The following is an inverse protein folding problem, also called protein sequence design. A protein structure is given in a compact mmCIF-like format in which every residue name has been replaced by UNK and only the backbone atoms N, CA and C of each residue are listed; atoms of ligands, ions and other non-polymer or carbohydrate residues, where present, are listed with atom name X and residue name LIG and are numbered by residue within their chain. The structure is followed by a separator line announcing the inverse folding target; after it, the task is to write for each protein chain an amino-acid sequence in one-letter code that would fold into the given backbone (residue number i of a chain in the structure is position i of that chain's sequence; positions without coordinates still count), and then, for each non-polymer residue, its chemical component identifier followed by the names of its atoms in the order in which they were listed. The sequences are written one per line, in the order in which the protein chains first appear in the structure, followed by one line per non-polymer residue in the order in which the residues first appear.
data_IF_870501750428
#
_entry.id   IF_870501750428
#
_cell.length_a   1.000
_cell.length_b   1.000
_cell.length_c   1.000
_cell.angle_alpha   90.00
_cell.angle_beta   90.00
_cell.angle_gamma   90.00
#
_symmetry.space_group_name_H-M   'P 1'
#
loop_
_entity.id
_entity.type
_entity.pdbx_description
1 polymer ?
#
# COMPACT_ATOMS: atom_id res chain seq x y z
N UNK A 1 4.59 14.45 -17.71
CA UNK A 1 3.24 14.21 -17.15
C UNK A 1 2.80 14.95 -15.91
N UNK A 2 2.53 16.23 -15.23
CA UNK A 2 2.10 16.38 -14.14
C UNK A 2 1.50 15.59 -13.07
N UNK A 3 1.85 15.68 -11.69
CA UNK A 3 1.25 14.54 -10.74
C UNK A 3 -0.73 14.73 -10.80
N UNK A 4 -1.05 14.29 -10.92
CA UNK A 4 -2.77 14.05 -10.80
C UNK A 4 -3.82 13.29 -9.63
N UNK A 5 -4.22 13.79 -8.74
CA UNK A 5 -4.76 13.43 -7.70
C UNK A 5 -6.56 13.36 -8.23
N UNK A 6 -6.94 12.43 -7.81
CA UNK A 6 -8.26 11.69 -7.90
C UNK A 6 -9.35 11.44 -7.05
N UNK A 7 -10.33 12.50 -6.48
CA UNK A 7 -10.84 12.51 -5.30
C UNK A 7 -13.10 12.82 -5.83
N UNK A 8 -13.36 11.65 -4.71
CA UNK A 8 -14.93 11.73 -4.96
C UNK A 8 -15.16 11.04 -6.35
N UNK A 9 -16.31 11.50 -7.23
CA UNK A 9 -16.88 11.22 -8.51
C UNK A 9 -15.60 11.27 -9.08
N UNK A 10 -14.63 11.66 -9.20
CA UNK A 10 -13.23 11.84 -10.53
C UNK A 10 -12.67 10.26 -10.18
N UNK A 11 -12.70 10.13 -8.62
CA UNK A 11 -11.61 8.71 -7.90
C UNK A 11 -12.92 7.06 -8.45
N UNK A 12 -13.73 7.68 -8.67
CA UNK A 12 -14.67 6.15 -8.54
C UNK A 12 -14.37 6.30 -10.40
N UNK A 13 -14.93 7.60 -11.30
CA UNK A 13 -14.65 6.88 -12.55
C UNK A 13 -13.39 6.33 -12.68
N UNK A 14 -11.94 7.01 -12.34
CA UNK A 14 -10.45 6.75 -12.56
C UNK A 14 -10.29 5.07 -11.98
N UNK A 15 -11.24 4.42 -11.26
CA UNK A 15 -10.74 3.36 -10.88
C UNK A 15 -11.79 2.12 -11.89
N UNK A 16 -13.01 3.25 -12.43
CA UNK A 16 -13.61 2.58 -13.60
C UNK A 16 -12.75 2.12 -14.87
N UNK A 17 -11.83 3.24 -15.26
CA UNK A 17 -11.07 3.28 -16.12
C UNK A 17 -9.99 2.39 -16.28
N UNK A 18 -9.45 1.81 -14.79
CA UNK A 18 -8.51 0.57 -14.26
C UNK A 18 -9.21 -0.91 -14.16
N UNK A 19 -10.76 -0.95 -14.76
CA UNK A 19 -11.23 -2.04 -14.07
C UNK A 19 -11.89 -2.79 -12.98
N UNK A 20 -11.46 -1.38 -11.72
CA UNK A 20 -11.92 -1.65 -10.55
C UNK A 20 -13.10 -0.58 -9.90
N UNK A 21 -13.55 -1.38 -8.91
CA UNK A 21 -14.24 -0.79 -8.17
C UNK A 21 -14.12 -0.65 -6.93
N UNK A 22 -14.90 0.33 -6.55
CA UNK A 22 -14.75 0.93 -4.31
C UNK A 22 -14.74 -0.50 -3.85
N UNK A 23 -15.65 -1.35 -4.36
CA UNK A 23 -16.32 -2.58 -3.55
C UNK A 23 -15.24 -3.75 -3.71
N UNK A 24 -14.48 -3.63 -4.20
CA UNK A 24 -13.26 -4.33 -4.93
C UNK A 24 -12.27 -3.92 -3.78
N UNK A 25 -11.67 -2.73 -3.75
CA UNK A 25 -10.66 -2.01 -2.52
C UNK A 25 -11.28 -2.35 -1.47
N UNK A 26 -12.56 -2.50 -0.71
CA UNK A 26 -13.18 -2.37 0.69
C UNK A 26 -13.21 -3.78 0.89
N UNK A 27 -13.45 -4.90 -0.38
CA UNK A 27 -13.72 -6.32 0.08
C UNK A 27 -11.85 -6.52 0.44
N UNK A 28 -10.59 -6.25 -0.53
CA UNK A 28 -9.21 -6.03 0.09
C UNK A 28 -9.43 -6.16 1.68
N UNK A 29 -9.14 -4.77 2.07
CA UNK A 29 -9.49 -4.06 3.02
C UNK A 29 -9.81 -4.90 4.37
N UNK A 30 -11.65 -5.07 4.02
CA UNK A 30 -11.81 -5.69 5.17
C UNK A 30 -11.48 -7.10 5.36
N UNK A 31 -11.13 -7.96 4.19
CA UNK A 31 -10.44 -9.35 4.57
C UNK A 31 -9.53 -9.17 5.41
N UNK A 32 -8.23 -8.06 4.74
CA UNK A 32 -7.15 -7.84 6.00
C UNK A 32 -7.56 -7.46 7.71
N UNK A 33 -8.49 -6.94 7.45
CA UNK A 33 -8.87 -6.16 8.72
C UNK A 33 -9.55 -7.39 9.75
N UNK A 34 -10.26 -8.19 9.11
CA UNK A 34 -10.68 -9.57 9.70
C UNK A 34 -10.20 -10.08 10.62
N UNK A 35 -9.27 -10.39 9.54
CA UNK A 35 -7.94 -11.43 9.90
C UNK A 35 -7.04 -10.47 10.77
N UNK A 36 -6.73 -9.55 10.39
CA UNK A 36 -5.57 -8.69 11.94
C UNK A 36 -6.47 -8.81 12.97
N UNK A 37 -7.93 -8.55 13.33
CA UNK A 37 -8.43 -8.80 14.65
C UNK A 37 -8.38 -9.61 15.54
N UNK A 38 -8.16 -11.27 15.05
CA UNK A 38 -7.96 -12.47 15.48
C UNK A 38 -6.64 -12.94 16.02
N UNK A 39 -5.39 -11.28 15.55
CA UNK A 39 -4.41 -11.80 16.03
C UNK A 39 -4.24 -11.21 17.92
N UNK A 40 -3.93 -11.38 18.09
CA UNK A 40 -3.37 -11.62 20.26
C UNK A 40 -2.74 -10.90 20.72
N UNK A 41 -2.19 -10.64 21.72
CA UNK A 41 -1.00 -10.72 22.89
C UNK A 41 -0.07 -11.78 22.88
N UNK A 42 -1.06 -13.23 22.82
CA UNK A 42 0.00 -14.45 22.21
C UNK A 42 0.78 -14.59 20.95
N UNK A 43 0.06 -13.66 19.91
CA UNK A 43 1.05 -13.85 18.36
C UNK A 43 2.23 -12.90 18.67
N UNK A 44 3.32 -13.16 17.46
CA UNK A 44 4.21 -12.44 17.14
C UNK A 44 3.86 -11.06 17.16
N UNK A 45 4.90 -10.19 17.77
CA UNK A 45 5.25 -8.60 17.67
C UNK A 45 4.55 -7.92 16.31
N UNK A 46 4.79 -8.44 15.04
CA UNK A 46 4.57 -7.86 13.60
C UNK A 46 2.98 -8.50 13.49
N UNK A 47 2.84 -9.84 14.13
CA UNK A 47 1.84 -11.10 13.30
C UNK A 47 0.11 -10.39 12.57
N UNK A 48 -0.07 -9.27 13.44
CA UNK A 48 -1.50 -8.47 12.74
C UNK A 48 -0.93 -7.62 11.88
N UNK A 49 -0.45 -7.21 11.55
CA UNK A 49 0.76 -6.30 10.53
C UNK A 49 0.97 -7.18 9.21
N UNK A 50 1.16 -7.72 9.08
CA UNK A 50 1.41 -9.45 8.77
C UNK A 50 0.18 -9.82 7.90
N UNK A 51 -0.80 -10.30 8.85
CA UNK A 51 -1.74 -10.70 8.62
C UNK A 51 -2.75 -9.85 7.38
N UNK A 52 -2.83 -8.62 8.03
CA UNK A 52 -3.63 -7.90 7.21
C UNK A 52 -2.60 -7.96 5.66
N UNK A 53 -1.40 -7.33 6.12
CA UNK A 53 -1.02 -7.00 4.56
C UNK A 53 -1.41 -8.50 3.62
N UNK A 54 -1.03 -9.58 3.92
CA UNK A 54 -1.02 -11.03 2.76
C UNK A 54 -2.41 -11.14 3.26
N UNK A 55 -3.59 -10.64 3.76
CA UNK A 55 -4.97 -11.15 3.60
C UNK A 55 -5.25 -10.08 3.01
N UNK A 56 -5.08 -8.66 3.02
CA UNK A 56 -5.66 -7.51 2.22
C UNK A 56 -5.45 -8.38 0.20
N UNK A 57 -4.16 -8.74 0.57
CA UNK A 57 -3.81 -9.01 -0.98
C UNK A 57 -4.50 -10.55 -1.46
N UNK A 58 -4.59 -11.06 -1.14
CA UNK A 58 -5.34 -12.40 -0.89
C UNK A 58 -7.11 -12.07 -1.06
N UNK A 59 -8.03 -11.14 -0.41
CA UNK A 59 -9.11 -11.13 -0.83
C UNK A 59 -9.37 -10.19 -2.34
N UNK A 60 -8.21 -9.21 -2.38
CA UNK A 60 -8.62 -8.49 -3.76
C UNK A 60 -8.42 -9.60 -5.06
N UNK A 61 -7.40 -10.64 -4.76
CA UNK A 61 -7.20 -11.49 -5.95
C UNK A 61 -8.31 -12.48 -6.01
N UNK A 62 -8.97 -13.21 -4.95
CA UNK A 62 -10.58 -13.99 -4.57
C UNK A 62 -11.42 -12.94 -5.67
N UNK A 63 -11.73 -12.08 -5.00
CA UNK A 63 -12.81 -10.66 -5.61
C UNK A 63 -12.24 -10.53 -7.82
N UNK A 64 -11.17 -10.14 -7.43
CA UNK A 64 -11.03 -9.72 -9.03
C UNK A 64 -10.26 -10.98 -10.04
N UNK A 65 -10.03 -12.50 -9.56
CA UNK A 65 -9.90 -13.43 -10.08
C UNK A 65 -11.32 -14.18 -10.96
N UNK A 66 -12.50 -13.50 -10.28
CA UNK A 66 -14.05 -13.79 -10.99
C UNK A 66 -14.21 -12.87 -12.45
N UNK A 67 -13.12 -12.15 -12.40
CA UNK A 67 -13.05 -10.94 -13.52
C UNK A 67 -11.68 -11.26 -14.82
N UNK A 68 -11.30 -12.05 -14.40
CA UNK A 68 -10.06 -12.39 -15.29
C UNK A 68 -8.74 -12.31 -14.78
N UNK A 69 -9.01 -11.59 -13.86
CA UNK A 69 -7.47 -11.18 -13.09
C UNK A 69 -6.53 -12.53 -12.86
N UNK A 70 -4.93 -11.82 -12.75
CA UNK A 70 -3.92 -13.09 -12.52
C UNK A 70 -2.97 -12.72 -11.33
N UNK A 71 -2.28 -13.20 -11.01
CA UNK A 71 -1.38 -12.73 -9.86
C UNK A 71 -0.07 -13.69 -9.90
N UNK A 72 0.91 -13.35 -9.05
CA UNK A 72 2.28 -13.44 -8.96
C UNK A 72 2.79 -13.15 -7.73
N UNK A 73 3.67 -13.86 -6.92
CA UNK A 73 4.16 -13.84 -5.61
C UNK A 73 5.93 -13.96 -5.84
N UNK A 74 6.27 -13.09 -7.33
CA UNK A 74 7.75 -13.00 -7.76
C UNK A 74 8.30 -11.97 -6.75
N UNK A 75 9.42 -12.81 -6.13
CA UNK A 75 10.67 -11.36 -5.46
C UNK A 75 9.49 -11.06 -4.44
N UNK A 76 8.76 -12.09 -3.84
CA UNK A 76 8.28 -12.01 -2.39
C UNK A 76 6.76 -10.21 -2.62
N UNK A 77 6.35 -9.89 -3.49
CA UNK A 77 5.08 -9.06 -3.98
C UNK A 77 4.55 -9.81 -4.82
N UNK A 78 3.19 -9.53 -3.99
CA UNK A 78 2.42 -10.18 -3.54
C UNK A 78 1.11 -9.10 -5.10
N UNK A 79 1.60 -9.65 -6.44
CA UNK A 79 1.28 -8.47 -7.80
C UNK A 79 -0.27 -9.19 -8.26
N UNK A 80 -1.52 -8.30 -7.87
CA UNK A 80 -2.62 -8.92 -8.79
C UNK A 80 -2.75 -8.08 -10.02
N UNK A 81 -2.55 -8.99 -11.20
CA UNK A 81 -2.15 -8.59 -12.81
C UNK A 81 -3.64 -8.15 -13.21
N UNK A 82 -3.73 -7.05 -13.65
CA UNK A 82 -4.76 -6.62 -14.90
C UNK A 82 -5.40 -7.66 -15.97
N UNK A 83 -6.47 -8.36 -16.26
CA UNK A 83 -6.23 -9.07 -17.36
C UNK A 83 -5.62 -8.79 -18.67
N UNK A 84 -5.42 -7.78 -19.36
CA UNK A 84 -4.90 -7.00 -20.44
C UNK A 84 -3.71 -7.26 -20.29
N UNK A 85 -2.61 -7.82 -18.79
CA UNK A 85 -1.14 -8.14 -18.88
C UNK A 85 -0.37 -6.21 -18.30
N UNK A 86 -1.59 -4.96 -18.55
CA UNK A 86 -0.79 -3.59 -18.95
C UNK A 86 -0.27 -3.29 -17.22
N UNK A 87 -1.16 -3.66 -16.13
CA UNK A 87 -0.28 -3.11 -14.89
C UNK A 87 -0.50 -4.10 -14.00
N UNK A 88 -0.31 -4.44 -12.82
CA UNK A 88 -1.06 -5.00 -11.43
C UNK A 88 -0.94 -3.81 -10.39
N UNK A 89 -1.24 -4.69 -9.08
CA UNK A 89 -1.88 -3.59 -8.06
C UNK A 89 -1.35 -4.76 -6.65
N UNK A 90 -0.87 -3.90 -5.86
CA UNK A 90 -0.54 -5.10 -4.57
C UNK A 90 -0.47 -4.10 -3.45
N UNK A 91 -1.47 -4.48 -2.45
CA UNK A 91 -1.53 -3.76 -1.25
C UNK A 91 -0.25 -3.12 -0.04
N UNK A 92 0.31 -2.24 0.04
CA UNK A 92 1.10 -2.41 1.28
C UNK A 92 0.78 -1.16 2.26
N UNK A 93 1.53 -0.74 3.04
CA UNK A 93 0.92 -0.33 4.73
C UNK A 93 2.08 1.22 4.32
N UNK A 94 1.35 2.28 4.57
CA UNK A 94 1.67 3.06 4.43
C UNK A 94 1.70 4.37 5.83
N UNK A 95 2.11 5.15 5.64
CA UNK A 95 2.26 6.50 6.90
C UNK A 95 2.52 7.97 6.15
N UNK A 96 1.76 8.88 6.86
CA UNK A 96 1.94 10.06 6.87
C UNK A 96 0.51 10.34 6.37
N UNK A 97 0.53 11.20 4.94
CA UNK A 97 -1.12 11.69 4.79
C UNK A 97 -2.08 11.02 3.99
N UNK A 98 -1.67 9.58 3.84
CA UNK A 98 -2.40 8.64 3.17
C UNK A 98 -3.61 8.79 3.61
N UNK A 99 -4.24 9.30 2.20
CA UNK A 99 -5.90 9.25 1.97
C UNK A 99 -6.32 10.94 1.90
N UNK A 100 -5.33 11.59 2.24
CA UNK A 100 -5.46 13.20 2.48
C UNK A 100 -5.10 13.61 0.88
N UNK A 101 -6.11 14.63 0.06
CA UNK A 101 -6.59 14.80 -1.16
C UNK A 101 -5.35 15.98 -1.19
N UNK A 102 -5.53 16.69 0.14
CA UNK A 102 -4.53 18.07 -0.11
C UNK A 102 -2.51 17.57 -0.37
N UNK A 103 -2.32 16.51 0.40
CA UNK A 103 -1.15 16.46 0.54
C UNK A 103 -0.46 16.41 -0.51
N UNK A 104 0.63 16.68 -0.44
CA UNK A 104 1.76 16.74 -1.03
C UNK A 104 2.09 15.26 -1.93
N UNK A 105 2.94 15.48 -4.09
CA UNK A 105 2.97 14.15 -4.49
C UNK A 105 4.32 13.34 -3.71
N UNK A 106 4.95 14.07 -3.06
CA UNK A 106 6.56 13.82 -2.98
C UNK A 106 6.50 13.89 -1.05
N UNK A 107 7.00 12.88 -0.71
CA UNK A 107 7.09 13.18 0.78
C UNK A 107 6.33 12.72 2.15
N UNK A 108 4.83 13.51 1.69
CA UNK A 108 3.65 13.75 2.40
C UNK A 108 3.33 12.58 2.83
N UNK A 109 3.27 11.43 1.77
CA UNK A 109 2.58 10.22 1.60
C UNK A 109 3.59 9.31 1.41
N UNK A 110 3.79 7.77 2.16
CA UNK A 110 5.16 7.30 2.31
C UNK A 110 4.44 5.57 2.66
N UNK A 111 5.37 4.93 2.25
CA UNK A 111 5.31 3.18 2.30
C UNK A 111 5.44 3.50 3.94
N UNK A 112 5.29 3.18 5.11
CA UNK A 112 5.23 2.94 6.22
C UNK A 112 7.03 2.12 6.56
N UNK A 113 7.00 0.87 5.99
CA UNK A 113 8.21 -0.28 5.80
C UNK A 113 9.01 0.43 5.01
N UNK A 114 10.01 0.22 5.28
CA UNK A 114 11.86 0.09 4.16
C UNK A 114 11.33 -0.83 3.50
N UNK A 115 11.40 -0.51 1.84
CA UNK A 115 11.33 -1.42 1.13
C UNK A 115 12.81 -1.75 0.31
N UNK A 116 13.13 -2.63 -0.50
CA UNK A 116 13.95 -3.71 -0.59
C UNK A 116 14.13 -3.10 -2.11
N UNK A 117 15.34 -3.64 -2.87
CA UNK A 117 15.82 -3.60 -4.46
C UNK A 117 14.62 -3.99 -5.21
N UNK A 118 14.15 -5.03 -5.16
CA UNK A 118 13.11 -5.52 -5.76
C UNK A 118 11.85 -4.25 -5.96
N UNK A 119 11.72 -3.58 -5.10
CA UNK A 119 10.12 -2.84 -5.15
C UNK A 119 10.97 -1.44 -5.54
N UNK A 120 12.37 -0.60 -5.41
CA UNK A 120 13.02 -0.03 -6.01
C UNK A 120 12.92 -0.05 -7.51
N UNK A 121 13.21 -1.46 -8.48
CA UNK A 121 13.03 -1.72 -9.68
C UNK A 121 11.88 -1.78 -10.21
N UNK A 122 10.98 -1.99 -9.21
CA UNK A 122 9.92 -1.57 -9.81
C UNK A 122 9.38 -0.30 -9.67
N UNK A 123 9.53 0.46 -9.19
CA UNK A 123 8.98 1.72 -8.39
C UNK A 123 9.41 2.70 -9.81
N UNK A 124 11.16 2.74 -10.35
CA UNK A 124 11.86 2.84 -11.43
C UNK A 124 11.52 2.45 -13.04
N UNK A 125 11.23 1.57 -12.82
CA UNK A 125 10.18 0.98 -13.82
C UNK A 125 9.16 1.77 -14.33
N UNK A 126 8.12 1.53 -13.40
CA UNK A 126 7.37 2.62 -13.35
C UNK A 126 7.40 4.05 -14.23
N UNK A 127 8.33 4.52 -13.40
CA UNK A 127 8.93 6.15 -13.76
C UNK A 127 9.31 6.16 -15.16
N UNK A 128 9.81 4.98 -15.35
CA UNK A 128 10.57 4.89 -17.18
C UNK A 128 9.11 4.28 -18.42
N UNK A 129 8.07 4.17 -17.73
CA UNK A 129 6.95 3.33 -18.85
C UNK A 129 6.25 4.27 -18.84
N UNK A 130 6.18 5.58 -17.52
CA UNK A 130 4.56 6.64 -18.03
C UNK A 130 4.25 6.93 -19.13
N UNK A 131 5.83 7.62 -20.23
CA UNK A 131 4.99 8.00 -21.24
C UNK A 131 4.59 6.51 -22.40
N UNK A 132 4.68 5.33 -22.12
CA UNK A 132 3.91 4.65 -22.46
C UNK A 132 2.50 3.81 -22.58
N UNK A 133 2.11 4.70 -21.21
CA UNK A 133 0.37 4.39 -20.91
C UNK A 133 -0.11 5.62 -21.34
N UNK A 134 0.30 6.95 -21.65
CA UNK A 134 -0.61 7.48 -22.50
C UNK A 134 -1.41 7.31 -24.02
N UNK A 135 -0.28 6.42 -24.36
CA UNK A 135 -0.29 6.52 -26.02
C UNK A 135 -1.29 4.81 -26.23
N UNK A 136 -1.65 4.41 -25.32
CA UNK A 136 -3.05 3.18 -25.59
C UNK A 136 -1.75 1.98 -26.21
N UNK A 137 -0.42 2.24 -26.18
CA UNK A 137 0.15 0.69 -27.11
C UNK A 137 0.03 -0.56 -26.48
N UNK A 138 -0.03 -1.69 -26.70
CA UNK A 138 -0.55 -2.89 -26.17
C UNK A 138 0.89 -3.28 -25.83
N UNK A 139 0.97 -3.19 -24.34
CA UNK A 139 2.54 -3.77 -24.32
C UNK A 139 2.11 -5.58 -24.33
N UNK A 140 3.46 -5.69 -25.43
CA UNK A 140 3.51 -7.13 -25.19
C UNK A 140 4.05 -7.61 -23.79
N UNK A 141 3.48 -9.17 -23.95
CA UNK A 141 3.11 -9.61 -22.85
C UNK A 141 4.89 -9.71 -22.57
N UNK A 142 5.44 -8.90 -21.54
CA UNK A 142 6.53 -8.92 -20.69
C UNK A 142 6.55 -9.81 -19.88
N UNK A 143 7.89 -10.60 -19.59
CA UNK A 143 7.66 -11.26 -18.00
C UNK A 143 7.04 -10.69 -17.36
N UNK A 144 6.44 -11.47 -16.45
CA UNK A 144 5.70 -10.73 -15.29
C UNK A 144 6.23 -10.09 -14.53
N UNK A 145 7.94 -9.93 -14.49
CA UNK A 145 9.10 -8.73 -14.07
C UNK A 145 9.04 -7.35 -14.52
N UNK A 146 8.18 -7.14 -15.56
CA UNK A 146 7.92 -5.64 -16.37
C UNK A 146 6.79 -5.29 -16.21
N UNK A 147 5.53 -5.45 -15.18
CA UNK A 147 4.62 -5.07 -15.51
C UNK A 147 4.58 -3.58 -14.14
N UNK A 148 4.12 -2.57 -14.37
CA UNK A 148 3.79 -1.78 -13.99
C UNK A 148 2.62 -1.92 -12.99
N UNK A 149 3.36 -1.22 -11.51
CA UNK A 149 2.32 -1.61 -10.24
C UNK A 149 2.02 -0.91 -9.54
N UNK A 150 0.71 -0.68 -9.09
CA UNK A 150 -0.32 0.31 -8.25
C UNK A 150 0.13 -0.12 -6.88
N UNK A 151 -0.09 0.68 -5.97
CA UNK A 151 -0.01 0.61 -4.27
C UNK A 151 -1.33 0.41 -4.11
N UNK A 152 -2.11 -0.07 -3.37
CA UNK A 152 -3.10 0.14 -2.38
C UNK A 152 -2.93 0.27 -1.42
N UNK A 153 -2.64 1.83 -0.78
CA UNK A 153 -1.88 2.12 0.11
C UNK A 153 -2.72 2.09 1.59
N UNK A 154 -2.67 1.77 2.46
CA UNK A 154 -3.28 2.01 3.80
C UNK A 154 -2.71 2.13 4.77
N UNK A 155 -3.51 2.99 5.83
CA UNK A 155 -2.88 3.36 7.12
C UNK A 155 -3.99 3.40 7.87
N UNK A 156 -3.19 2.08 9.17
CA UNK A 156 -4.46 2.26 9.86
C UNK A 156 -3.64 3.49 11.26
N UNK A 157 -5.15 3.95 12.06
CA UNK A 157 -4.72 4.63 13.18
C UNK A 157 -6.02 4.25 14.20
N UNK A 158 -6.24 4.91 15.39
CA UNK A 158 -7.01 4.83 16.34
C UNK A 158 -8.31 5.49 16.17
N UNK A 159 -8.58 6.38 14.43
CA UNK A 159 -9.49 6.92 14.29
C UNK A 159 -9.88 6.06 12.75
N UNK A 160 -9.17 4.80 12.53
CA UNK A 160 -9.50 4.33 11.89
C UNK A 160 -8.26 3.67 10.43
N UNK A 161 -9.12 3.33 9.16
CA UNK A 161 -7.92 2.43 8.26
C UNK A 161 -8.37 3.80 7.33
N UNK A 162 -7.11 4.86 6.72
CA UNK A 162 -7.33 5.51 5.49
C UNK A 162 -6.27 5.02 4.30
N UNK A 163 -6.63 4.78 3.23
CA UNK A 163 -6.47 3.96 2.66
C UNK A 163 -6.96 5.09 0.94
N UNK A 164 -5.67 4.54 -0.16
CA UNK A 164 -6.08 5.41 -1.18
C UNK A 164 -5.25 4.36 -2.42
N UNK A 165 -5.55 4.69 -3.89
CA UNK A 165 -4.61 3.55 -4.98
C UNK A 165 -3.89 4.39 -5.42
N UNK A 166 -2.77 3.97 -5.52
CA UNK A 166 -1.34 5.43 -5.76
C UNK A 166 -0.27 4.46 -6.51
N UNK A 167 -0.29 5.44 -8.04
CA UNK A 167 0.83 4.81 -8.36
C UNK A 167 2.29 5.37 -8.35
N UNK A 168 3.18 4.89 -7.91
CA UNK A 168 4.78 5.50 -7.21
C UNK A 168 5.67 5.52 -8.42
N UNK A 169 5.97 6.31 -8.55
CA UNK A 169 7.13 6.52 -9.33
C UNK A 169 9.10 7.08 -8.93
N UNK A 170 8.98 7.44 -7.54
CA UNK A 170 10.44 7.79 -6.84
C UNK A 170 10.43 7.04 -5.87
N UNK A 171 11.11 7.38 -5.06
CA UNK A 171 11.90 6.38 -3.66
C UNK A 171 12.76 8.05 -3.21
N UNK A 172 12.90 7.95 -2.07
CA UNK A 172 13.62 8.70 -1.07
C UNK A 172 14.59 7.75 0.00
N UNK A 173 15.36 7.63 -0.03
CA UNK A 173 16.09 6.73 0.66
C UNK A 173 15.65 5.23 0.11
N UNK A 174 15.18 4.33 1.45
CA UNK A 174 14.49 2.98 1.35
C UNK A 174 12.63 3.27 1.58
N UNK A 175 11.60 4.51 1.17
CA UNK A 175 10.77 4.73 1.11
C UNK A 175 9.95 5.04 -0.39
N UNK A 176 9.14 4.56 -0.80
CA UNK A 176 8.09 4.87 -1.71
C UNK A 176 7.56 5.85 -0.93
N UNK A 177 7.86 7.15 -1.95
CA UNK A 177 6.83 8.67 -0.83
C UNK A 177 6.81 9.30 -2.45
N UNK A 178 7.15 9.35 -3.47
CA UNK A 178 6.94 9.88 -4.75
C UNK A 178 5.90 9.42 -5.94
N UNK A 179 4.65 9.83 -6.05
CA UNK A 179 3.50 9.33 -6.86
C UNK A 179 2.94 10.44 -7.86
N UNK A 180 2.39 9.54 -9.37
CA UNK A 180 2.45 9.88 -10.21
C UNK A 180 1.01 10.50 -10.25
N UNK A 181 0.17 9.41 -9.80
CA UNK A 181 -0.98 9.51 -9.77
C UNK A 181 -1.44 8.94 -8.29
N UNK A 182 -2.50 9.43 -7.49
CA UNK A 182 -3.28 9.06 -6.50
C UNK A 182 -5.18 9.19 -6.69
N UNK A 183 -5.46 8.08 -5.95
CA UNK A 183 -7.25 7.70 -6.39
C UNK A 183 -7.30 7.68 -4.79
N UNK A 184 -8.64 8.53 -4.55
CA UNK A 184 -8.61 8.86 -3.16
C UNK A 184 -10.29 8.76 -3.07
N UNK A 185 -10.67 8.27 -2.34
CA UNK A 185 -12.45 7.44 -2.30
C UNK A 185 -12.65 8.57 -1.07
N UNK A 186 -14.18 9.52 -1.23
CA UNK A 186 -14.67 10.47 -0.58
C UNK A 186 -15.11 9.76 0.69
N UNK A 187 -15.54 8.05 0.34
CA UNK A 187 -16.48 7.33 1.08
C UNK A 187 -15.51 6.13 1.90
N UNK A 188 -14.82 6.59 3.13
CA UNK A 188 -14.55 5.37 3.76
C UNK A 188 -15.17 4.44 4.56
N UNK A 189 -15.28 3.59 4.40
CA UNK A 189 -15.97 2.54 5.52
C UNK A 189 -15.88 2.17 6.71
N UNK A 190 -14.32 2.27 6.90
CA UNK A 190 -13.29 1.87 8.41
C UNK A 190 -12.98 3.32 8.80
N UNK A 191 -14.06 3.55 9.71
CA UNK A 191 -14.27 4.22 10.87
C UNK A 191 -13.87 3.72 12.02
N UNK A 192 -13.35 4.06 12.85
CA UNK A 192 -13.69 3.75 14.57
C UNK A 192 -12.30 2.71 15.04
N UNK A 193 -12.21 2.31 16.26
CA UNK A 193 -10.96 1.76 17.14
C UNK A 193 -10.84 0.40 16.60
N UNK A 194 -11.77 -0.01 15.65
CA UNK A 194 -11.77 -1.88 15.17
C UNK A 194 -10.65 -1.94 14.25
N UNK A 195 -10.51 -1.01 13.43
CA UNK A 195 -9.44 -0.84 12.49
C UNK A 195 -8.03 -0.42 13.03
N UNK A 196 -7.87 -0.01 14.15
CA UNK A 196 -6.39 0.11 14.34
C UNK A 196 -5.73 -1.20 14.39
N UNK A 197 -4.85 -1.32 13.96
CA UNK A 197 -3.72 -2.29 13.53
C UNK A 197 -2.61 -1.99 14.80
N UNK A 198 -2.90 -2.41 15.71
CA UNK A 198 -2.00 -2.13 17.16
C UNK A 198 -1.11 -2.99 17.12
N UNK A 199 0.38 -2.28 16.79
CA UNK A 199 1.36 -3.45 17.44
C UNK A 199 1.93 -3.73 18.37
N UNK A 200 1.92 -4.71 19.33
CA UNK A 200 2.13 -5.17 20.36
C UNK A 200 3.88 -4.50 20.72
N UNK A 201 4.30 -4.24 20.29
CA UNK A 201 5.78 -3.59 20.52
C UNK A 201 5.56 -2.12 19.95
N UNK A 202 4.48 -1.66 19.39
CA UNK A 202 4.60 0.08 20.07
C UNK A 202 4.74 0.53 21.16
N UNK A 203 5.80 -0.01 21.69
CA UNK A 203 6.37 0.57 22.72
C UNK A 203 5.72 2.59 22.93
N UNK A 204 5.07 2.46 23.85
CA UNK A 204 4.40 3.67 24.52
C UNK A 204 5.62 4.56 24.32
N UNK A 205 5.76 5.73 23.97
CA UNK A 205 6.72 6.35 23.64
C UNK A 205 6.93 7.41 25.02
N UNK A 206 7.82 6.83 25.68
CA UNK A 206 8.08 7.12 27.35
C UNK A 206 9.26 7.96 27.05
N UNK A 207 9.12 9.10 27.29
CA UNK A 207 10.97 9.63 26.89
C UNK A 207 11.77 9.13 27.83
N UNK A 208 12.63 9.07 27.48
CA UNK A 208 14.07 7.93 27.43
C UNK A 208 14.64 8.73 28.76
N UNK A 209 14.28 7.21 29.76
CA UNK A 209 14.71 7.29 31.19
C UNK A 209 16.68 7.54 31.19
N UNK A 210 17.01 8.81 31.27
CA UNK A 210 18.67 8.50 31.84
C UNK A 210 18.60 8.15 33.24
N UNK A 211 19.28 6.83 33.00
CA UNK A 211 19.85 6.02 33.83
C UNK A 211 21.34 6.21 33.96
N UNK A 212 21.66 6.99 35.02
CA UNK A 212 23.08 7.06 35.24
C UNK A 212 23.91 5.87 35.36
N UNK A 213 24.85 5.08 34.60
CA UNK A 213 25.76 4.21 34.37
C UNK A 213 26.95 4.86 35.13
N UNK A 214 27.07 3.93 36.78
CA UNK A 214 28.48 4.56 37.04
C UNK A 214 29.11 3.24 36.96
N UNK A 215 30.43 3.32 35.79
CA UNK A 215 31.44 1.77 36.28
C UNK A 215 31.60 2.35 37.25
N UNK A 216 32.08 0.95 37.96
CA UNK A 216 33.03 0.09 38.89
C UNK A 216 34.18 0.02 38.36
N UNK A 217 34.89 0.86 38.63
CA UNK A 217 36.16 0.65 37.99
C UNK A 217 36.97 -1.07 38.43
N UNK A 218 37.35 -1.42 37.16
CA UNK A 218 38.26 -2.59 37.07
C UNK A 218 39.13 -2.67 38.12
N UNK A 219 39.29 -3.98 39.13
CA UNK A 219 40.56 -4.35 39.64
C UNK A 219 41.67 -4.51 39.45
#
# INVERSE_FOLDING_TARGET
MEPVCHFGISAVQRLGELDLTTLALHKALSGGSADARMCTEMDAPGMAGYAFWSRSNRALREHLAREGWTYTNSQSILRTIHPSGAFAITAVSGSGSVGDENADFSGAVRTKNPKGSAIAKLVQRNHEQLPLFSIGMPHKRGEATDIPTWFLLYKSSKEGLTFELSLPVDMHGKNVDTWRERIILSENPFTGPEFDIKRLDEVPSVAPVEVPVKFKGAL
#
